data_IF_030258759955
#
_entry.id   IF_030258759955
#
_cell.length_a   1.000
_cell.length_b   1.000
_cell.length_c   1.000
_cell.angle_alpha   90.00
_cell.angle_beta   90.00
_cell.angle_gamma   90.00
#
_symmetry.space_group_name_H-M   'P 1'
#
loop_
_entity.id
_entity.type
_entity.pdbx_description
1 polymer ?
#
# COMPACT_ATOMS: atom_id res chain seq x y z
N UNK A 1 -5.87 -9.73 -14.36
CA UNK A 1 -6.00 -10.58 -14.81
C UNK A 1 -5.04 -11.38 -15.55
N UNK A 2 -5.16 -12.81 -15.63
CA UNK A 2 -3.97 -13.36 -16.09
C UNK A 2 -3.87 -13.61 -17.76
N UNK A 3 -5.26 -13.92 -18.59
CA UNK A 3 -5.40 -14.05 -19.66
C UNK A 3 -5.81 -12.86 -20.66
N UNK A 4 -5.12 -11.48 -19.85
CA UNK A 4 -4.90 -10.48 -20.77
C UNK A 4 -3.99 -10.11 -20.94
N UNK A 5 -3.55 -8.98 -22.60
CA UNK A 5 -2.48 -8.30 -22.72
C UNK A 5 -2.08 -7.08 -21.61
N UNK A 6 -0.90 -6.28 -21.30
CA UNK A 6 -1.26 -5.03 -20.56
C UNK A 6 -2.30 -4.04 -21.26
N UNK A 7 -2.24 -3.91 -22.84
CA UNK A 7 -2.55 -3.17 -23.20
C UNK A 7 -4.18 -3.20 -24.09
N UNK A 8 -4.31 -4.36 -23.46
CA UNK A 8 -6.10 -5.18 -23.75
C UNK A 8 -6.77 -3.83 -23.56
N UNK A 9 -7.82 -3.63 -23.96
CA UNK A 9 -8.99 -3.02 -23.34
C UNK A 9 -10.18 -3.93 -22.60
N UNK A 10 -10.10 -3.23 -21.73
CA UNK A 10 -11.01 -4.29 -20.50
C UNK A 10 -12.32 -3.90 -20.79
N UNK A 11 -13.75 -4.57 -21.03
CA UNK A 11 -14.79 -3.92 -20.40
C UNK A 11 -15.79 -5.18 -19.47
N UNK A 12 -16.34 -4.82 -18.29
CA UNK A 12 -17.02 -5.43 -17.69
C UNK A 12 -18.55 -5.11 -18.03
N UNK A 13 -19.28 -6.27 -18.05
CA UNK A 13 -20.93 -6.35 -17.88
C UNK A 13 -21.53 -6.98 -17.08
N UNK A 14 -22.56 -6.33 -16.51
CA UNK A 14 -23.38 -7.11 -15.67
C UNK A 14 -24.78 -6.82 -15.41
N UNK A 15 -26.01 -7.50 -15.32
CA UNK A 15 -27.56 -6.84 -15.63
C UNK A 15 -27.50 -6.46 -13.93
N UNK A 16 -28.75 -5.52 -14.00
CA UNK A 16 -28.85 -5.35 -12.38
C UNK A 16 -29.55 -7.34 -11.71
N UNK A 17 -28.81 -7.76 -10.64
CA UNK A 17 -28.98 -8.71 -9.96
C UNK A 17 -28.57 -9.50 -10.36
N UNK A 18 -27.26 -9.43 -11.30
CA UNK A 18 -26.56 -11.09 -12.26
C UNK A 18 -26.60 -11.98 -11.32
N UNK A 19 -26.08 -13.41 -12.05
CA UNK A 19 -25.53 -14.26 -11.46
C UNK A 19 -24.29 -14.97 -11.81
N UNK A 20 -23.99 -13.69 -13.17
CA UNK A 20 -22.75 -13.62 -13.69
C UNK A 20 -22.19 -12.39 -13.69
N UNK A 21 -20.87 -12.37 -14.30
CA UNK A 21 -20.61 -10.90 -14.68
C UNK A 21 -19.65 -11.48 -15.72
N UNK A 22 -19.49 -10.51 -17.15
CA UNK A 22 -18.57 -10.99 -18.42
C UNK A 22 -17.69 -10.07 -18.16
N UNK A 23 -16.35 -10.17 -18.53
CA UNK A 23 -14.97 -9.81 -18.56
C UNK A 23 -14.88 -9.65 -20.18
N UNK A 24 -14.75 -8.62 -21.73
CA UNK A 24 -14.75 -8.55 -22.64
C UNK A 24 -13.34 -7.59 -22.19
N UNK A 25 -12.02 -8.63 -23.06
CA UNK A 25 -10.70 -8.03 -23.76
C UNK A 25 -10.66 -7.65 -25.32
N UNK A 26 -10.55 -6.68 -25.67
CA UNK A 26 -9.85 -6.54 -27.11
C UNK A 26 -8.44 -5.95 -26.98
N UNK A 27 -8.03 -6.32 -28.03
CA UNK A 27 -6.48 -6.29 -28.46
C UNK A 27 -6.54 -5.31 -28.93
N UNK A 28 -5.33 -4.16 -28.89
CA UNK A 28 -5.29 -2.69 -29.16
C UNK A 28 -5.23 -2.49 -31.41
N UNK A 29 -4.51 -3.62 -31.71
CA UNK A 29 -5.24 -3.90 -33.37
C UNK A 29 -6.85 -4.20 -33.46
N UNK A 30 -7.18 -5.02 -32.62
CA UNK A 30 -8.84 -5.44 -32.83
C UNK A 30 -8.67 -6.48 -33.41
N UNK A 31 -7.52 -7.30 -33.04
CA UNK A 31 -7.49 -8.89 -34.30
C UNK A 31 -8.30 -9.83 -33.42
N UNK A 32 -8.01 -9.66 -32.19
CA UNK A 32 -8.19 -10.63 -31.14
C UNK A 32 -9.38 -9.96 -30.36
N UNK A 33 -11.04 -10.78 -29.69
CA UNK A 33 -11.41 -10.58 -29.01
C UNK A 33 -11.41 -11.51 -27.76
N UNK A 34 -11.37 -11.68 -26.37
CA UNK A 34 -11.51 -12.64 -25.38
C UNK A 34 -12.55 -11.99 -24.49
N UNK A 35 -13.41 -12.93 -24.19
CA UNK A 35 -14.96 -13.34 -23.78
C UNK A 35 -14.93 -14.34 -22.61
N UNK A 36 -14.67 -13.48 -20.97
CA UNK A 36 -15.03 -14.66 -19.73
C UNK A 36 -16.33 -14.65 -19.44
N UNK A 37 -16.64 -14.97 -18.90
CA UNK A 37 -17.70 -15.11 -17.86
C UNK A 37 -17.44 -15.54 -16.60
N UNK A 38 -17.70 -14.80 -15.96
CA UNK A 38 -17.66 -15.52 -13.88
C UNK A 38 -19.33 -15.54 -13.31
N UNK A 39 -18.98 -16.80 -12.63
CA UNK A 39 -20.23 -16.95 -11.44
C UNK A 39 -19.90 -15.83 -10.78
N UNK A 40 -20.88 -15.54 -9.93
CA UNK A 40 -21.15 -13.97 -8.76
C UNK A 40 -20.94 -14.82 -7.44
N UNK A 41 -20.68 -14.08 -6.62
CA UNK A 41 -20.95 -14.93 -5.21
C UNK A 41 -21.82 -13.89 -4.35
N UNK A 42 -22.50 -14.32 -3.49
CA UNK A 42 -23.15 -13.15 -2.06
C UNK A 42 -22.29 -13.42 -1.25
N UNK A 43 -22.00 -12.29 -1.20
CA UNK A 43 -21.03 -11.84 0.27
C UNK A 43 -21.82 -10.84 1.11
N UNK A 44 -22.25 -11.00 2.53
CA UNK A 44 -22.58 -10.27 3.73
C UNK A 44 -21.34 -8.79 3.39
N UNK A 45 -22.04 -7.97 3.15
CA UNK A 45 -21.15 -7.05 2.94
C UNK A 45 -21.13 -5.87 4.01
N UNK A 46 -20.47 -5.65 5.10
CA UNK A 46 -20.65 -4.83 5.92
C UNK A 46 -19.49 -3.96 5.38
N UNK A 47 -19.98 -2.83 5.53
CA UNK A 47 -19.30 -1.55 4.54
C UNK A 47 -19.30 -0.52 6.40
N UNK A 48 -17.58 -0.61 6.72
CA UNK A 48 -17.12 0.51 8.03
C UNK A 48 -17.02 2.19 7.13
N UNK A 49 -17.53 3.11 7.80
CA UNK A 49 -17.28 4.01 7.52
C UNK A 49 -16.02 4.58 7.95
N UNK A 50 -15.05 4.92 7.22
CA UNK A 50 -13.63 5.59 7.09
C UNK A 50 -13.40 7.10 8.09
N UNK A 51 -13.82 7.44 8.91
CA UNK A 51 -14.00 9.03 9.57
C UNK A 51 -12.43 9.71 8.77
N UNK A 52 -12.86 10.78 8.74
CA UNK A 52 -11.82 11.59 8.70
C UNK A 52 -10.98 11.69 9.96
N UNK A 53 -10.00 11.69 9.69
CA UNK A 53 -8.12 11.69 10.27
C UNK A 53 -7.21 12.29 10.10
N UNK A 54 -6.63 13.40 11.27
CA UNK A 54 -5.62 13.87 11.07
C UNK A 54 -4.56 13.20 11.67
N UNK A 55 -3.36 13.11 10.88
CA UNK A 55 -2.52 12.25 10.74
C UNK A 55 -1.40 13.09 11.71
N UNK A 56 -0.75 12.75 12.42
CA UNK A 56 0.94 12.93 13.09
C UNK A 56 1.75 13.58 11.93
N UNK A 57 1.93 12.59 11.11
CA UNK A 57 3.13 12.28 9.76
C UNK A 57 2.53 11.31 8.52
N UNK A 58 2.65 12.32 7.70
CA UNK A 58 2.39 11.84 6.36
C UNK A 58 3.75 11.60 6.06
N UNK A 59 4.32 10.46 5.17
CA UNK A 59 5.43 10.39 4.19
C UNK A 59 4.91 9.90 2.94
N UNK A 60 5.54 10.28 2.49
CA UNK A 60 5.50 9.79 0.68
C UNK A 60 6.97 9.55 0.20
N UNK A 61 7.04 8.20 -0.33
CA UNK A 61 8.25 7.71 -1.15
C UNK A 61 8.46 6.99 -2.44
N UNK A 62 9.17 6.74 -2.68
CA UNK A 62 9.06 5.74 -3.92
C UNK A 62 8.66 3.91 -3.75
N UNK A 63 7.69 3.60 -4.28
CA UNK A 63 7.01 2.68 -3.67
C UNK A 63 7.72 1.43 -3.65
N UNK A 64 8.88 1.48 -4.72
CA UNK A 64 10.08 0.54 -5.04
C UNK A 64 10.94 0.39 -3.72
N UNK A 65 10.79 1.23 -3.42
CA UNK A 65 11.99 1.32 -1.76
C UNK A 65 11.43 0.87 -0.52
N UNK A 66 10.21 1.39 -0.65
CA UNK A 66 9.30 0.75 0.77
C UNK A 66 8.76 -0.48 0.33
N UNK A 67 8.58 -1.05 -0.97
CA UNK A 67 8.97 -2.82 -1.30
C UNK A 67 10.26 -3.22 -1.27
N UNK A 68 11.25 -2.75 -1.24
CA UNK A 68 12.59 -3.42 -0.76
C UNK A 68 13.10 -3.01 1.04
N UNK A 69 12.37 -2.41 1.72
CA UNK A 69 12.77 -2.13 2.89
C UNK A 69 12.08 -3.07 3.64
N UNK A 70 10.49 -3.73 3.44
CA UNK A 70 9.57 -4.27 3.65
C UNK A 70 10.19 -5.45 3.58
N UNK A 71 10.53 -5.97 2.05
CA UNK A 71 10.81 -7.59 2.32
C UNK A 71 12.17 -7.62 3.24
N UNK A 72 13.38 -6.78 3.28
CA UNK A 72 14.53 -6.81 3.24
C UNK A 72 14.38 -7.03 5.10
N UNK A 73 13.79 -6.52 5.73
CA UNK A 73 13.48 -6.18 7.06
C UNK A 73 12.74 -7.71 7.74
N UNK A 74 11.44 -8.19 6.90
CA UNK A 74 11.00 -9.67 7.40
C UNK A 74 12.24 -10.20 7.22
N UNK A 75 13.21 -10.39 6.71
CA UNK A 75 13.89 -11.58 6.74
C UNK A 75 14.79 -11.54 8.42
N UNK A 76 15.20 -10.75 9.02
CA UNK A 76 15.54 -10.05 10.55
C UNK A 76 14.22 -9.82 11.39
N UNK A 77 13.28 -9.76 11.69
CA UNK A 77 11.92 -9.99 12.34
C UNK A 77 10.51 -9.85 11.48
N UNK A 78 9.42 -10.23 12.97
CA UNK A 78 8.27 -10.54 12.37
C UNK A 78 7.85 -9.12 12.34
N UNK A 79 7.96 -7.97 13.10
CA UNK A 79 7.55 -6.83 13.03
C UNK A 79 8.55 -5.56 12.94
N UNK A 80 8.31 -4.32 12.25
CA UNK A 80 8.64 -3.50 11.96
C UNK A 80 8.59 -2.13 12.83
N UNK A 81 9.53 -1.60 13.60
CA UNK A 81 9.11 0.37 14.18
C UNK A 81 9.42 1.14 12.86
N UNK A 82 8.55 1.59 12.52
CA UNK A 82 8.16 3.01 11.58
C UNK A 82 8.16 4.33 12.73
N UNK A 83 9.51 5.08 12.65
CA UNK A 83 9.90 6.31 13.29
C UNK A 83 9.69 7.50 12.45
N UNK A 84 8.98 8.31 12.39
CA UNK A 84 8.80 9.45 12.02
C UNK A 84 9.48 10.94 12.66
N UNK A 85 10.77 11.36 12.61
CA UNK A 85 11.26 12.45 13.60
C UNK A 85 11.99 13.63 12.50
N UNK A 86 12.15 14.45 13.46
CA UNK A 86 12.57 15.98 11.84
C UNK A 86 14.04 15.48 11.20
N UNK A 87 14.24 14.45 11.20
CA UNK A 87 15.86 13.85 10.28
C UNK A 87 14.96 12.78 9.33
N UNK A 88 14.06 12.47 9.43
CA UNK A 88 13.45 11.30 8.21
C UNK A 88 12.85 10.27 9.30
N UNK A 89 12.33 9.39 8.14
CA UNK A 89 11.98 8.55 8.56
C UNK A 89 12.77 7.13 8.61
N UNK A 90 12.36 6.57 10.11
CA UNK A 90 13.20 5.19 10.17
C UNK A 90 12.44 4.30 10.30
N UNK A 91 13.04 3.21 9.87
CA UNK A 91 12.51 1.58 9.63
C UNK A 91 13.46 0.40 10.52
N UNK A 92 12.65 -0.13 11.70
CA UNK A 92 14.30 -0.74 12.42
C UNK A 92 13.17 -2.21 12.69
N UNK A 93 13.74 -3.09 12.78
CA UNK A 93 13.78 -4.43 13.06
C UNK A 93 14.53 -4.83 13.79
N UNK A 94 14.03 -6.19 15.01
CA UNK A 94 15.24 -7.07 15.75
C UNK A 94 14.60 -8.05 16.02
N UNK A 95 15.13 -9.29 15.47
CA UNK A 95 14.71 -10.64 16.11
C UNK A 95 16.05 -11.87 16.22
N UNK A 96 15.88 -12.83 16.09
CA UNK A 96 17.09 -13.50 16.47
C UNK A 96 17.86 -13.64 15.82
N UNK A 97 18.10 -13.25 14.50
CA UNK A 97 19.55 -13.26 13.47
C UNK A 97 20.11 -11.94 13.78
N UNK A 98 19.61 -11.34 14.27
CA UNK A 98 19.91 -9.38 14.38
C UNK A 98 18.95 -8.49 14.22
N UNK A 99 19.21 -7.30 14.51
CA UNK A 99 18.88 -6.06 13.83
C UNK A 99 18.70 -5.07 12.70
N UNK A 100 18.06 -4.70 11.81
CA UNK A 100 18.33 -4.15 10.97
C UNK A 100 17.66 -2.71 10.82
N UNK A 101 18.32 -1.53 10.57
CA UNK A 101 17.50 -0.06 10.32
C UNK A 101 17.94 0.43 9.09
N UNK A 102 17.32 1.04 8.42
CA UNK A 102 16.98 1.88 7.17
C UNK A 102 16.02 3.03 7.54
N UNK A 103 16.96 4.31 6.63
CA UNK A 103 16.58 5.97 7.79
C UNK A 103 16.77 6.27 6.03
N UNK A 104 15.53 7.16 5.89
CA UNK A 104 15.23 8.29 4.55
C UNK A 104 15.35 9.43 4.89
N UNK A 105 16.28 10.10 4.94
CA UNK A 105 15.90 11.74 4.87
C UNK A 105 15.08 12.67 3.74
N UNK A 106 14.44 13.47 3.88
CA UNK A 106 13.59 14.07 3.08
C UNK A 106 14.71 14.33 2.23
N UNK A 107 14.48 14.83 1.02
CA UNK A 107 15.22 15.19 -0.43
C UNK A 107 14.12 15.76 -1.09
N UNK A 108 14.69 16.70 -2.32
CA UNK A 108 13.59 17.14 -2.98
C UNK A 108 14.71 16.90 -4.41
N UNK A 109 14.03 16.14 -5.27
CA UNK A 109 14.71 15.84 -6.75
C UNK A 109 13.73 16.70 -7.88
N UNK A 110 14.58 17.86 -8.00
CA UNK A 110 13.18 18.68 -9.31
C UNK A 110 13.05 17.97 -10.27
N UNK A 111 14.19 17.39 -10.59
CA UNK A 111 13.47 16.30 -12.10
C UNK A 111 13.09 15.69 -12.06
N UNK A 112 12.94 14.86 -11.11
CA UNK A 112 11.91 13.25 -10.94
C UNK A 112 11.50 13.30 -9.24
N UNK A 113 10.43 14.06 -9.28
CA UNK A 113 9.41 13.71 -8.26
C UNK A 113 9.35 12.36 -7.75
N UNK A 114 8.76 11.54 -8.66
CA UNK A 114 8.75 10.21 -7.88
C UNK A 114 10.08 9.62 -7.30
N UNK A 115 11.31 10.16 -7.00
CA UNK A 115 12.06 9.09 -6.94
C UNK A 115 12.53 10.25 -5.05
N UNK A 116 11.59 11.28 -5.03
CA UNK A 116 12.14 12.42 -3.60
C UNK A 116 11.13 11.19 -2.55
N UNK A 117 11.65 11.93 -1.39
CA UNK A 117 11.03 11.39 0.12
C UNK A 117 10.61 12.57 0.79
N UNK A 118 9.38 12.39 0.84
CA UNK A 118 8.55 13.99 1.16
C UNK A 118 8.04 13.76 2.87
N UNK A 119 8.76 14.62 3.70
CA UNK A 119 7.77 14.44 5.25
C UNK A 119 7.00 15.72 5.22
N UNK A 120 5.45 15.32 5.80
CA UNK A 120 5.05 16.50 6.14
C UNK A 120 4.74 15.72 7.73
N UNK A 121 5.56 16.42 8.92
CA UNK A 121 5.18 16.11 10.56
C UNK A 121 4.86 17.11 11.04
N UNK A 122 3.46 16.58 11.95
CA UNK A 122 3.08 17.99 13.47
C UNK A 122 3.60 17.50 14.15
N UNK A 123 4.01 16.26 14.52
CA UNK A 123 4.57 15.82 15.84
C UNK A 123 5.24 14.39 15.11
N UNK A 124 6.36 13.70 15.80
CA UNK A 124 6.92 12.66 15.81
C UNK A 124 6.21 11.71 15.88
N UNK A 125 6.39 10.47 15.47
CA UNK A 125 5.28 9.30 16.15
C UNK A 125 6.42 8.18 15.50
N UNK A 126 6.31 7.10 16.56
CA UNK A 126 6.78 6.11 16.38
C UNK A 126 5.69 4.83 16.93
N UNK A 127 5.42 3.48 15.79
CA UNK A 127 4.70 2.59 15.79
C UNK A 127 5.30 0.73 15.49
N UNK A 128 4.50 0.76 15.60
CA UNK A 128 5.37 -1.40 15.64
C UNK A 128 3.92 -1.92 14.90
N UNK A 129 4.74 -2.58 13.63
CA UNK A 129 3.81 -3.32 12.67
C UNK A 129 3.98 -4.75 12.23
N UNK A 130 3.12 -5.47 11.92
CA UNK A 130 3.57 -6.51 11.56
C UNK A 130 3.84 -6.73 9.90
N UNK A 131 5.14 -6.93 9.72
CA UNK A 131 5.80 -7.17 8.57
C UNK A 131 4.75 -8.33 7.46
N UNK A 132 4.35 -9.23 8.23
CA UNK A 132 3.48 -9.52 6.90
C UNK A 132 2.73 -9.25 6.15
N UNK A 133 1.79 -8.03 6.89
CA UNK A 133 1.18 -7.17 6.54
C UNK A 133 1.06 -6.48 5.28
N UNK A 134 2.17 -5.87 5.68
CA UNK A 134 3.16 -4.68 5.25
C UNK A 134 3.36 -5.54 3.72
N UNK A 135 4.08 -6.37 3.70
CA UNK A 135 4.89 -7.22 2.85
C UNK A 135 4.00 -7.70 1.56
N UNK A 136 2.03 -7.24 2.12
CA UNK A 136 0.86 -7.69 1.35
C UNK A 136 0.50 -6.75 0.75
N UNK A 137 0.59 -5.80 1.57
CA UNK A 137 0.41 -4.46 0.71
C UNK A 137 1.27 -3.91 -0.40
N UNK A 138 2.65 -4.17 -0.17
CA UNK A 138 3.65 -3.63 -1.45
C UNK A 138 3.37 -4.70 -2.62
N UNK A 139 2.18 -5.36 -3.23
CA UNK A 139 2.02 -5.80 -4.03
C UNK A 139 1.32 -5.05 -5.05
N UNK A 140 0.73 -4.04 -4.04
CA UNK A 140 0.31 -2.96 -4.96
C UNK A 140 1.30 -1.72 -6.09
N UNK A 141 3.01 -2.11 -5.22
CA UNK A 141 3.46 -1.34 -6.09
C UNK A 141 3.65 -1.18 -7.19
N UNK A 142 3.05 -2.03 -8.08
CA UNK A 142 2.98 -1.65 -9.48
C UNK A 142 1.95 -0.66 -10.41
N UNK A 143 0.97 -0.50 -9.27
CA UNK A 143 -0.39 0.52 -9.47
C UNK A 143 0.28 1.89 -9.67
N UNK A 144 1.44 2.12 -8.55
CA UNK A 144 1.85 3.68 -8.55
C UNK A 144 3.42 3.89 -8.41
N UNK A 145 4.11 5.02 -8.76
CA UNK A 145 5.40 4.66 -8.67
C UNK A 145 6.03 5.62 -7.09
N UNK A 146 5.01 5.95 -6.42
CA UNK A 146 5.17 6.28 -4.93
C UNK A 146 4.28 5.81 -4.05
N UNK A 147 4.39 5.83 -2.77
CA UNK A 147 3.31 5.35 -1.81
C UNK A 147 3.63 6.32 -0.71
N UNK A 148 2.71 6.51 -0.55
CA UNK A 148 2.09 7.53 1.15
C UNK A 148 1.47 6.46 2.07
N UNK A 149 2.24 6.88 3.54
CA UNK A 149 2.30 6.17 4.58
C UNK A 149 1.80 7.39 5.77
N UNK A 150 0.42 7.00 6.20
CA UNK A 150 0.09 8.52 7.01
C UNK A 150 -0.04 7.88 8.70
N UNK A 151 0.43 8.39 9.47
CA UNK A 151 0.82 7.50 10.80
C UNK A 151 -0.13 8.78 12.04
N UNK A 152 -0.18 8.17 12.71
CA UNK A 152 -0.76 8.83 14.14
C UNK A 152 -0.77 7.66 15.18
N UNK A 153 -0.72 8.23 16.46
CA UNK A 153 -1.22 7.02 17.26
C UNK A 153 -2.62 7.20 17.61
N UNK A 154 -2.81 5.86 18.03
CA UNK A 154 -4.27 5.66 18.36
C UNK A 154 -5.06 5.22 16.82
N UNK A 155 -4.52 5.53 15.97
CA UNK A 155 -5.35 5.31 14.87
C UNK A 155 -4.54 4.17 13.70
N UNK A 156 -5.12 3.25 12.59
CA UNK A 156 -4.44 2.76 11.77
C UNK A 156 -3.43 3.19 10.98
N UNK A 157 -2.30 2.50 10.64
CA UNK A 157 -1.44 3.39 9.65
C UNK A 157 -2.42 2.93 8.26
N UNK A 158 -2.04 3.94 7.48
CA UNK A 158 -2.51 3.94 6.34
C UNK A 158 -1.18 3.67 5.52
N UNK A 159 -1.44 2.85 4.44
CA UNK A 159 -0.67 2.70 2.74
C UNK A 159 -1.17 3.05 1.95
N UNK A 160 -1.51 3.83 1.32
CA UNK A 160 -1.93 4.44 0.30
C UNK A 160 -0.91 4.38 -1.18
N UNK A 161 -1.53 3.93 -2.48
CA UNK A 161 -1.09 3.52 -3.17
C UNK A 161 -2.04 4.37 -4.58
N UNK A 162 -1.73 5.54 -5.26
CA UNK A 162 -2.72 5.94 -6.41
C UNK A 162 -2.59 5.30 -7.29
N UNK A 163 -4.20 5.34 -8.47
CA UNK A 163 -4.24 4.35 -9.61
C UNK A 163 -4.48 5.59 -10.14
N UNK A 164 -3.31 6.25 -10.98
CA UNK A 164 -3.30 7.52 -11.98
C UNK A 164 -4.43 8.33 -11.54
N UNK A 165 -5.29 9.27 -11.85
CA UNK A 165 -6.48 9.96 -11.63
C UNK A 165 -7.82 9.22 -11.43
N UNK A 166 -8.09 8.10 -11.65
CA UNK A 166 -8.80 7.11 -11.19
C UNK A 166 -9.32 7.09 -10.08
N UNK A 167 -8.42 7.28 -8.89
CA UNK A 167 -8.65 6.58 -7.52
C UNK A 167 -7.17 6.25 -6.91
N UNK A 168 -7.48 5.24 -6.05
CA UNK A 168 -6.82 4.70 -5.09
C UNK A 168 -6.77 3.34 -4.44
N UNK A 169 -5.55 2.40 -3.74
CA UNK A 169 -5.33 1.67 -3.54
C UNK A 169 -5.59 2.26 -1.74
N UNK A 170 -6.29 2.33 -0.73
CA UNK A 170 -5.62 1.99 0.79
C UNK A 170 -6.16 1.03 1.57
N UNK A 171 -5.00 0.44 2.41
CA UNK A 171 -5.00 -0.28 3.06
C UNK A 171 -4.59 0.03 4.65
N UNK A 172 -5.13 -0.31 5.19
CA UNK A 172 -5.53 0.06 7.11
C UNK A 172 -4.67 -1.10 8.01
N UNK A 173 -3.86 -1.05 9.07
CA UNK A 173 -3.14 -1.51 9.59
C UNK A 173 -2.63 -1.26 11.21
N UNK A 174 -4.07 -1.52 12.11
CA UNK A 174 -3.46 -1.48 13.32
C UNK A 174 -2.21 -1.45 13.38
N UNK A 175 -1.42 -0.50 14.96
CA UNK A 175 -0.28 -1.36 15.38
C UNK A 175 -0.19 -1.45 15.94
N UNK A 176 1.14 -2.77 16.30
CA UNK A 176 1.35 -3.75 17.31
C UNK A 176 1.00 -3.18 19.03
N UNK A 177 -0.09 -3.77 19.60
CA UNK A 177 -0.07 -3.37 21.03
C UNK A 177 1.45 -4.11 21.64
N UNK A 178 2.62 -3.36 22.35
CA UNK A 178 3.77 -4.13 22.95
C UNK A 178 2.70 -4.51 24.20
N UNK A 179 2.44 -6.21 24.31
CA UNK A 179 2.40 -6.35 25.56
C UNK A 179 2.55 -5.89 27.14
N UNK A 180 3.59 -4.94 27.21
CA UNK A 180 4.58 -4.36 28.45
C UNK A 180 3.90 -3.74 29.13
N UNK A 181 2.79 -3.13 28.52
CA UNK A 181 1.82 -1.99 29.59
C UNK A 181 0.55 -2.54 30.24
N UNK A 182 0.76 -4.12 31.07
CA UNK A 182 0.29 -4.26 32.09
C UNK A 182 0.77 -4.63 33.48
#
# INVERSE_FOLDING_TARGET
MKCASNDDVLTMKAQDNADTVTFVFESANQDKVSDYEMKLMNLDQEHLGIPDTDYACIVKMPSAEFARICRDLAQFGESVVIACTKEGVKFSTSGDIGSANVKLAQNANVDKEEESVTIEMQEPVTLNFACRYLNSFTKATPLSPTVQLSLSHDVPLVVEYKIGDIGFIRYYLAPKIDDEEN
#
